data_IF_178329194438
#
_entry.id   IF_178329194438
#
_cell.length_a   1.000
_cell.length_b   1.000
_cell.length_c   1.000
_cell.angle_alpha   90.00
_cell.angle_beta   90.00
_cell.angle_gamma   90.00
#
_symmetry.space_group_name_H-M   'P 1'
#
loop_
_entity.id
_entity.type
_entity.pdbx_description
1 polymer ?
#
# COMPACT_ATOMS: atom_id res chain seq x y z
N UNK A 1 22.48 -12.93 2.35
CA UNK A 1 21.65 -12.10 1.82
C UNK A 1 20.37 -12.25 1.13
N UNK A 2 19.44 -12.09 1.45
CA UNK A 2 18.10 -12.46 0.21
C UNK A 2 18.15 -11.13 -0.63
N UNK A 3 18.07 -11.35 -2.00
CA UNK A 3 17.91 -9.83 -2.76
C UNK A 3 16.45 -9.89 -2.73
N UNK A 4 15.86 -8.45 -2.78
CA UNK A 4 14.89 -7.92 -2.63
C UNK A 4 14.55 -7.62 -3.64
N UNK A 5 12.91 -7.99 -4.80
CA UNK A 5 13.02 -7.75 -5.71
C UNK A 5 11.35 -6.94 -5.51
N UNK A 6 11.56 -5.87 -6.29
CA UNK A 6 10.13 -5.77 -6.11
C UNK A 6 8.98 -5.87 -7.22
N UNK A 7 7.82 -6.15 -6.75
CA UNK A 7 6.68 -6.42 -7.47
C UNK A 7 5.27 -5.48 -7.08
N UNK A 8 4.47 -5.76 -7.88
CA UNK A 8 3.01 -4.87 -7.83
C UNK A 8 2.32 -5.29 -7.53
N UNK A 9 1.64 -4.93 -6.48
CA UNK A 9 0.24 -5.17 -6.00
C UNK A 9 -1.26 -5.01 -7.75
N UNK A 10 -1.78 -6.14 -7.72
CA UNK A 10 -3.05 -6.25 -8.64
C UNK A 10 -4.50 -6.38 -8.11
N UNK A 11 -4.41 -6.60 -6.86
CA UNK A 11 -5.42 -7.30 -5.85
C UNK A 11 -5.27 -6.75 -4.42
N UNK A 12 -6.53 -5.98 -3.83
CA UNK A 12 -6.34 -5.29 -2.96
C UNK A 12 -6.42 -6.83 -1.40
N UNK A 13 -5.42 -6.64 -0.44
CA UNK A 13 -5.20 -8.07 0.02
C UNK A 13 -3.98 -7.85 1.07
N UNK A 14 -4.23 -8.23 2.01
CA UNK A 14 -3.04 -8.32 2.95
C UNK A 14 -1.86 -8.96 2.83
N UNK A 15 -0.78 -8.14 2.33
CA UNK A 15 1.12 -8.81 2.34
C UNK A 15 1.38 -8.54 3.70
N UNK A 16 2.33 -9.54 3.56
CA UNK A 16 3.20 -9.45 4.88
C UNK A 16 2.38 -9.00 6.22
N UNK A 17 1.06 -9.24 6.24
CA UNK A 17 0.53 -8.96 7.70
C UNK A 17 -0.15 -7.36 7.29
N UNK A 18 -0.07 -6.24 6.50
CA UNK A 18 -0.10 -5.37 6.02
C UNK A 18 -1.25 -5.34 4.98
N UNK A 19 -2.15 -4.44 5.19
CA UNK A 19 -3.36 -4.22 4.26
C UNK A 19 -2.73 -3.28 3.06
N UNK A 20 -2.69 -4.23 1.86
CA UNK A 20 -1.88 -2.85 0.27
C UNK A 20 -3.21 -3.10 -0.59
N UNK A 21 -3.02 -2.08 -1.25
CA UNK A 21 -4.01 -1.44 -2.18
C UNK A 21 -3.30 -1.84 -3.29
N UNK A 22 -4.43 -2.07 -4.68
CA UNK A 22 -3.96 -2.31 -6.00
C UNK A 22 -3.02 -1.31 -6.09
N UNK A 23 -1.97 -1.53 -7.61
CA UNK A 23 -0.97 -0.44 -7.78
C UNK A 23 0.08 -0.25 -7.01
N UNK A 24 -0.21 -0.93 -5.29
CA UNK A 24 1.10 -0.48 -4.42
C UNK A 24 2.02 -1.34 -5.01
N UNK A 25 3.52 -0.49 -4.60
CA UNK A 25 5.00 -1.75 -5.01
C UNK A 25 5.44 -1.86 -4.16
N UNK A 26 5.67 -3.36 -4.07
CA UNK A 26 6.16 -3.99 -2.20
C UNK A 26 7.75 -4.54 -2.59
N UNK A 27 8.59 -4.40 -1.91
CA UNK A 27 9.84 -5.47 -2.51
C UNK A 27 9.66 -6.64 -1.01
N UNK A 28 9.86 -7.77 -2.08
CA UNK A 28 9.70 -9.14 -1.21
C UNK A 28 10.82 -9.79 -1.85
N UNK A 29 11.36 -11.09 -0.98
CA UNK A 29 12.41 -11.55 -1.59
C UNK A 29 11.30 -12.99 -1.69
N UNK A 30 12.30 -13.50 -2.71
CA UNK A 30 11.70 -14.58 -3.41
C UNK A 30 11.14 -15.99 -2.97
N UNK A 31 11.39 -15.95 -1.79
CA UNK A 31 10.30 -17.36 -0.30
C UNK A 31 9.09 -16.26 -0.31
N UNK A 32 9.52 -15.48 0.19
CA UNK A 32 8.01 -14.52 0.52
C UNK A 32 7.42 -14.23 -1.41
N UNK A 33 7.68 -14.21 -2.06
CA UNK A 33 7.10 -14.00 -3.66
C UNK A 33 6.39 -15.46 -3.61
N UNK A 34 6.85 -16.31 -3.40
CA UNK A 34 6.34 -17.64 -3.72
C UNK A 34 5.42 -18.21 -2.78
N UNK A 35 5.49 -18.18 -1.42
CA UNK A 35 4.20 -17.74 -0.87
C UNK A 35 2.79 -16.87 -0.89
N UNK A 36 3.13 -15.58 -1.66
CA UNK A 36 2.32 -15.25 -2.12
C UNK A 36 1.83 -15.13 -3.14
N UNK A 37 2.50 -15.83 -4.39
CA UNK A 37 2.23 -15.95 -5.61
C UNK A 37 1.23 -17.32 -5.56
N UNK A 38 1.26 -18.45 -4.77
CA UNK A 38 0.01 -19.23 -5.00
C UNK A 38 -1.25 -18.54 -4.15
N UNK A 39 -1.41 -16.94 -4.03
CA UNK A 39 -2.21 -16.35 -3.93
C UNK A 39 -3.13 -16.03 -5.00
N UNK A 40 -2.33 -16.16 -5.97
CA UNK A 40 -2.57 -14.45 -7.37
C UNK A 40 -2.16 -13.18 -6.60
N UNK A 41 -2.48 -12.45 -7.40
CA UNK A 41 -2.56 -10.90 -6.92
C UNK A 41 -1.27 -10.31 -6.81
N UNK A 42 -0.04 -10.14 -7.02
CA UNK A 42 1.60 -9.76 -7.20
C UNK A 42 2.45 -10.07 -8.46
N UNK A 43 2.68 -8.81 -9.39
CA UNK A 43 3.46 -9.30 -10.26
C UNK A 43 4.58 -8.20 -10.53
N UNK A 44 6.11 -9.37 -10.59
CA UNK A 44 7.75 -8.51 -10.79
C UNK A 44 6.92 -7.20 -11.71
N UNK A 45 7.50 -6.38 -11.05
CA UNK A 45 8.01 -4.86 -11.46
C UNK A 45 9.16 -5.42 -12.04
N UNK A 46 9.16 -5.74 -13.76
CA UNK A 46 10.57 -5.10 -14.37
C UNK A 46 10.65 -3.58 -13.93
N UNK A 47 12.03 -3.46 -13.90
CA UNK A 47 11.93 -2.03 -13.09
C UNK A 47 12.89 -1.29 -14.14
N UNK A 48 11.55 -0.76 -15.15
CA UNK A 48 11.49 0.33 -16.37
C UNK A 48 10.79 1.54 -15.63
N UNK A 49 11.45 1.87 -14.90
CA UNK A 49 10.57 3.52 -14.81
C UNK A 49 9.16 3.64 -14.39
N UNK A 50 8.65 3.52 -12.72
CA UNK A 50 7.40 4.50 -12.40
C UNK A 50 7.51 4.28 -10.92
N UNK A 51 8.08 5.88 -10.70
CA UNK A 51 7.54 6.12 -9.28
C UNK A 51 6.28 7.07 -9.16
N UNK A 52 4.90 5.77 -8.97
CA UNK A 52 3.93 5.87 -8.98
C UNK A 52 3.38 5.87 -7.88
N UNK A 53 3.15 7.08 -7.02
CA UNK A 53 2.40 7.48 -6.08
C UNK A 53 1.59 6.52 -4.91
N UNK A 54 2.19 6.93 -3.93
CA UNK A 54 1.55 6.83 -2.81
C UNK A 54 0.33 7.88 -3.20
N UNK A 55 -0.89 7.21 -3.31
CA UNK A 55 -2.28 8.13 -2.68
C UNK A 55 -2.02 8.58 -1.07
N UNK A 56 -1.81 9.67 -1.24
CA UNK A 56 -1.96 10.54 -0.58
C UNK A 56 -3.17 10.35 -0.17
N UNK A 57 -3.80 9.72 1.21
CA UNK A 57 -4.82 9.99 1.96
C UNK A 57 -5.04 11.11 1.96
N UNK A 58 -6.40 11.76 1.65
CA UNK A 58 -6.46 13.22 1.53
C UNK A 58 -6.79 13.23 3.02
N UNK A 59 -6.44 14.38 3.89
CA UNK A 59 -6.35 14.69 5.06
C UNK A 59 -7.76 14.82 5.13
N UNK A 60 -8.86 14.12 5.73
CA UNK A 60 -10.37 14.60 5.69
C UNK A 60 -10.22 15.57 7.13
N UNK A 61 -10.51 16.71 6.21
CA UNK A 61 -10.05 17.95 7.32
C UNK A 61 -11.02 17.85 8.25
N UNK A 62 -10.44 18.97 9.69
CA UNK A 62 -11.28 19.58 10.15
C UNK A 62 -12.49 20.05 9.71
N UNK A 63 -13.84 19.39 10.73
CA UNK A 63 -14.79 19.98 10.99
C UNK A 63 -14.61 20.28 12.22
N UNK A 64 -14.01 21.70 12.02
CA UNK A 64 -14.82 22.85 13.04
C UNK A 64 -15.33 22.53 13.93
N UNK A 65 -15.86 22.65 14.99
CA UNK A 65 -16.90 22.48 16.14
C UNK A 65 -16.76 23.90 16.78
N UNK A 66 -16.20 24.67 16.10
CA UNK A 66 -16.64 25.98 16.85
C UNK A 66 -17.64 26.75 16.69
N UNK A 67 -18.95 25.85 17.63
CA UNK A 67 -20.18 27.00 18.20
C UNK A 67 -20.00 26.82 19.32
N UNK A 68 -19.66 28.22 20.38
CA UNK A 68 -19.74 28.47 21.37
C UNK A 68 -21.36 28.64 21.90
N UNK A 69 -21.45 27.94 23.21
CA UNK A 69 -22.54 28.49 24.02
C UNK A 69 -22.07 28.98 25.32
N UNK A 70 -21.71 30.27 25.36
CA UNK A 70 -21.33 30.82 26.44
C UNK A 70 -22.96 30.84 26.83
N UNK A 71 -22.52 31.33 28.41
CA UNK A 71 -24.00 31.56 29.65
C UNK A 71 -25.03 30.50 29.88
N UNK A 72 -25.40 30.19 31.04
CA UNK A 72 -25.29 31.76 32.14
C UNK A 72 -25.40 30.23 33.68
#
# INVERSE_FOLDING_TARGET
MSDKKSYRITTRRPIDGRMRKEGDIVALTDREYQAEAGWGGIEPVKAELAPAAAPEAPETSETETATGKKRK
#
